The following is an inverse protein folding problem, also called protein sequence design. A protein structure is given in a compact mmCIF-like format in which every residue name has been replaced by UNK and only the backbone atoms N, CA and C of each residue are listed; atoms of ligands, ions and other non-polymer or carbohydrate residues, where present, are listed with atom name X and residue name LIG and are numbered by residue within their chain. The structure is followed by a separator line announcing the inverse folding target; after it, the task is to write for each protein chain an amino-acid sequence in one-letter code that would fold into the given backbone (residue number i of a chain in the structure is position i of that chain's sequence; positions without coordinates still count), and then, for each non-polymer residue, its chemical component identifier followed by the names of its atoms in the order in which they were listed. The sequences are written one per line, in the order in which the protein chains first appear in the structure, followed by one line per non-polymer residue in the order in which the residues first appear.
data_IF_773202520667
#
_entry.id   IF_773202520667
#
_cell.length_a   1.000
_cell.length_b   1.000
_cell.length_c   1.000
_cell.angle_alpha   90.00
_cell.angle_beta   90.00
_cell.angle_gamma   90.00
#
_symmetry.space_group_name_H-M   'P 1'
#
loop_
_entity.id
_entity.type
_entity.pdbx_description
1 polymer ?
#
# COMPACT_ATOMS: atom_id res chain seq x y z
N UNK A 1 43.84 -4.75 2.52
CA UNK A 1 43.06 -3.48 0.90
C UNK A 1 42.90 -4.61 0.12
N UNK A 2 41.54 -4.37 -0.40
CA UNK A 2 41.05 -5.37 -1.74
C UNK A 2 39.96 -6.88 -0.97
N UNK A 3 38.90 -5.93 -1.50
CA UNK A 3 37.21 -7.02 -1.11
C UNK A 3 36.27 -6.27 -1.30
N UNK A 4 35.93 -4.66 -2.50
CA UNK A 4 34.80 -4.50 -2.67
C UNK A 4 34.74 -4.65 -4.10
N UNK A 5 34.40 -5.45 -5.05
CA UNK A 5 34.00 -5.67 -6.36
C UNK A 5 33.05 -6.21 -6.32
N UNK A 6 32.26 -6.74 -5.74
CA UNK A 6 30.90 -7.68 -5.94
C UNK A 6 29.94 -7.35 -6.31
N UNK A 7 29.62 -5.67 -5.46
CA UNK A 7 28.29 -5.30 -5.69
C UNK A 7 28.17 -4.07 -7.07
N UNK A 8 28.94 -3.96 -7.91
CA UNK A 8 29.06 -2.88 -8.94
C UNK A 8 28.47 -3.65 -9.99
N UNK A 9 28.85 -4.63 -10.43
CA UNK A 9 28.69 -5.93 -11.60
C UNK A 9 27.35 -6.16 -11.32
N UNK A 10 27.24 -6.49 -10.24
CA UNK A 10 25.67 -6.69 -9.91
C UNK A 10 24.82 -5.40 -10.55
N UNK A 11 24.66 -4.39 -10.09
CA UNK A 11 24.02 -2.98 -10.00
C UNK A 11 24.24 -2.98 -11.76
N UNK A 12 25.33 -2.82 -12.75
CA UNK A 12 25.54 -2.70 -13.92
C UNK A 12 25.05 -3.42 -14.88
N UNK A 13 24.84 -4.75 -14.40
CA UNK A 13 23.90 -6.06 -15.06
C UNK A 13 22.67 -6.00 -14.81
N UNK A 14 21.98 -5.50 -13.63
CA UNK A 14 20.63 -5.27 -13.48
C UNK A 14 20.39 -4.21 -14.39
N UNK A 15 21.06 -2.84 -14.51
CA UNK A 15 20.62 -1.81 -15.59
C UNK A 15 20.62 -2.32 -16.68
N UNK A 16 21.55 -3.07 -17.14
CA UNK A 16 21.29 -3.69 -18.73
C UNK A 16 20.05 -4.14 -18.79
N UNK A 17 19.69 -5.23 -17.81
CA UNK A 17 18.72 -6.06 -18.24
C UNK A 17 17.13 -4.97 -17.94
N UNK A 18 17.25 -4.18 -17.44
CA UNK A 18 16.40 -3.27 -17.14
C UNK A 18 16.08 -2.56 -18.60
N UNK A 19 17.22 -2.43 -19.35
CA UNK A 19 17.84 -1.29 -20.44
C UNK A 19 16.95 -2.40 -21.90
N UNK A 20 17.27 -3.43 -21.86
CA UNK A 20 17.20 -4.25 -23.09
C UNK A 20 15.97 -5.94 -23.00
N UNK A 21 15.26 -5.74 -23.37
CA UNK A 21 14.10 -6.58 -23.23
C UNK A 21 14.56 -7.92 -24.15
N UNK A 22 15.06 -7.90 -24.93
CA UNK A 22 16.13 -9.35 -25.30
C UNK A 22 17.66 -9.35 -25.08
N UNK A 23 18.13 -10.53 -24.71
CA UNK A 23 19.69 -11.09 -25.09
C UNK A 23 20.12 -10.58 -26.57
N UNK A 24 19.15 -11.28 -27.32
CA UNK A 24 19.63 -10.35 -28.40
C UNK A 24 19.76 -9.26 -28.56
N UNK A 25 18.65 -8.29 -28.67
CA UNK A 25 19.12 -6.52 -28.64
C UNK A 25 20.17 -6.08 -27.66
N UNK A 26 20.94 -7.28 -26.51
CA UNK A 26 22.01 -6.57 -26.06
C UNK A 26 22.89 -6.84 -26.82
N UNK A 27 23.21 -7.95 -27.43
CA UNK A 27 24.59 -8.53 -28.54
C UNK A 27 24.30 -7.66 -29.29
N UNK A 28 23.09 -6.82 -30.08
CA UNK A 28 23.02 -5.85 -31.37
C UNK A 28 23.56 -5.13 -30.73
N UNK A 29 23.65 -4.51 -29.18
CA UNK A 29 23.84 -3.10 -29.05
C UNK A 29 25.43 -3.41 -29.08
N UNK A 30 26.26 -4.48 -29.08
CA UNK A 30 27.50 -4.41 -28.76
C UNK A 30 28.24 -4.66 -30.17
N UNK A 31 27.15 -4.93 -31.61
CA UNK A 31 27.71 -5.15 -33.02
C UNK A 31 28.18 -3.79 -33.09
N UNK A 32 29.11 -2.99 -33.66
CA UNK A 32 29.62 -2.14 -34.73
C UNK A 32 29.29 -2.21 -35.88
N UNK A 33 29.12 -0.89 -36.82
CA UNK A 33 29.26 -1.09 -38.24
C UNK A 33 30.15 -1.52 -38.98
N UNK A 34 31.26 -1.59 -37.88
CA UNK A 34 32.63 -2.31 -39.05
C UNK A 34 31.96 -3.54 -38.70
N UNK A 35 31.60 -3.86 -37.50
CA UNK A 35 31.49 -5.47 -37.76
C UNK A 35 30.68 -6.00 -39.11
N UNK A 36 29.39 -5.16 -39.40
CA UNK A 36 28.33 -5.69 -40.01
C UNK A 36 29.47 -5.40 -41.47
N UNK A 37 30.02 -4.57 -42.30
CA UNK A 37 31.16 -4.04 -42.98
C UNK A 37 32.30 -5.09 -43.31
N UNK A 38 32.48 -5.98 -42.22
CA UNK A 38 34.07 -7.45 -42.42
C UNK A 38 32.94 -8.64 -42.47
N UNK A 39 32.06 -8.82 -41.97
CA UNK A 39 31.44 -9.83 -41.55
C UNK A 39 30.23 -9.99 -42.58
N UNK A 40 29.54 -9.11 -42.90
CA UNK A 40 28.17 -8.67 -43.53
C UNK A 40 27.07 -9.70 -42.92
N UNK A 41 27.10 -10.15 -42.35
CA UNK A 41 26.19 -11.33 -41.49
C UNK A 41 26.29 -11.37 -40.28
N UNK A 42 24.76 -10.43 -39.48
CA UNK A 42 24.76 -10.34 -38.15
C UNK A 42 24.99 -11.16 -37.20
N UNK A 43 24.59 -12.61 -37.30
CA UNK A 43 24.75 -13.66 -36.75
C UNK A 43 25.98 -14.07 -36.47
N UNK A 44 26.96 -13.94 -37.55
CA UNK A 44 28.15 -14.49 -37.11
C UNK A 44 29.00 -13.12 -36.05
N UNK A 45 29.11 -12.00 -36.06
CA UNK A 45 29.04 -10.88 -35.28
C UNK A 45 28.52 -11.37 -33.81
N UNK A 46 27.51 -11.57 -33.78
CA UNK A 46 27.23 -11.79 -32.28
C UNK A 46 27.79 -13.39 -31.81
N UNK A 47 27.58 -13.91 -32.64
CA UNK A 47 28.55 -15.31 -32.16
C UNK A 47 29.67 -14.81 -31.48
N UNK A 48 30.81 -13.98 -32.70
CA UNK A 48 31.97 -13.51 -31.71
C UNK A 48 31.69 -12.66 -30.63
N UNK A 49 31.12 -11.65 -30.46
CA UNK A 49 30.87 -11.54 -29.01
C UNK A 49 30.25 -11.92 -28.08
N UNK A 50 29.75 -13.15 -28.21
CA UNK A 50 29.31 -14.40 -27.30
C UNK A 50 30.33 -14.92 -27.20
N UNK A 51 31.34 -14.84 -28.02
CA UNK A 51 32.28 -16.01 -27.71
C UNK A 51 33.81 -14.89 -27.29
N UNK A 52 33.11 -13.93 -26.43
CA UNK A 52 34.14 -12.33 -26.31
C UNK A 52 35.31 -12.20 -26.94
N UNK A 53 35.38 -12.95 -28.22
CA UNK A 53 36.26 -12.09 -29.14
C UNK A 53 36.52 -10.73 -29.67
N UNK A 54 35.38 -10.00 -29.75
CA UNK A 54 35.03 -8.63 -29.67
C UNK A 54 34.64 -7.74 -28.65
N UNK A 55 34.68 -7.98 -27.73
CA UNK A 55 33.90 -7.26 -26.82
C UNK A 55 34.70 -7.17 -25.40
N UNK A 56 34.73 -5.90 -24.67
CA UNK A 56 35.49 -5.15 -23.35
C UNK A 56 35.18 -6.15 -22.68
N UNK A 57 35.19 -7.21 -22.18
CA UNK A 57 35.33 -8.03 -21.05
C UNK A 57 34.25 -9.70 -21.00
N UNK A 58 33.77 -10.05 -20.46
CA UNK A 58 32.99 -11.69 -19.81
C UNK A 58 31.61 -10.93 -20.17
N UNK A 59 31.16 -11.64 -21.49
CA UNK A 59 29.80 -11.48 -21.94
C UNK A 59 29.35 -12.27 -20.76
N UNK A 60 28.08 -11.66 -20.67
CA UNK A 60 26.70 -12.35 -19.52
C UNK A 60 26.24 -13.15 -20.84
N UNK A 61 26.37 -14.69 -20.11
CA UNK A 61 26.10 -15.91 -20.91
C UNK A 61 24.32 -15.97 -21.11
N UNK A 62 23.99 -16.00 -21.87
CA UNK A 62 22.51 -16.27 -22.04
C UNK A 62 21.66 -16.69 -20.87
N UNK A 63 22.42 -17.81 -20.13
CA UNK A 63 21.25 -18.31 -19.24
C UNK A 63 21.56 -17.40 -17.76
N UNK A 64 21.73 -16.72 -17.62
CA UNK A 64 22.31 -15.95 -16.64
C UNK A 64 21.50 -14.20 -16.52
N UNK A 65 21.58 -13.80 -17.84
CA UNK A 65 20.95 -12.52 -18.42
C UNK A 65 19.04 -13.04 -18.43
N UNK A 66 18.81 -14.18 -18.79
CA UNK A 66 17.36 -15.24 -18.64
C UNK A 66 17.04 -15.48 -17.31
N UNK A 67 17.80 -15.86 -16.49
CA UNK A 67 17.63 -16.15 -15.08
C UNK A 67 17.31 -14.96 -14.31
N UNK A 68 17.91 -14.19 -14.45
CA UNK A 68 17.85 -12.72 -13.82
C UNK A 68 16.61 -11.76 -13.91
N UNK A 69 16.22 -11.83 -15.24
CA UNK A 69 15.01 -11.39 -16.21
C UNK A 69 13.90 -11.92 -15.23
N UNK A 70 14.05 -13.33 -15.28
CA UNK A 70 12.89 -14.64 -14.69
C UNK A 70 12.70 -14.00 -13.45
N UNK A 71 13.80 -14.00 -12.73
CA UNK A 71 14.16 -13.86 -11.46
C UNK A 71 13.48 -12.22 -10.71
N UNK A 72 13.81 -11.17 -11.63
CA UNK A 72 13.32 -9.92 -11.15
C UNK A 72 11.49 -9.86 -11.75
N UNK A 73 11.18 -10.74 -13.14
CA UNK A 73 9.98 -10.69 -12.77
C UNK A 73 9.08 -11.57 -12.03
N UNK A 74 9.71 -12.81 -11.70
CA UNK A 74 9.21 -13.70 -10.93
C UNK A 74 8.81 -12.92 -9.60
N UNK A 75 9.97 -11.72 -8.99
CA UNK A 75 9.82 -10.93 -7.68
C UNK A 75 8.79 -9.87 -7.62
N UNK A 76 8.70 -9.41 -9.13
CA UNK A 76 7.38 -8.58 -9.25
C UNK A 76 6.12 -9.31 -9.37
N UNK A 77 6.15 -10.27 -10.02
CA UNK A 77 4.67 -11.35 -9.67
C UNK A 77 4.49 -11.39 -8.52
N UNK A 78 5.61 -11.73 -7.41
CA UNK A 78 5.09 -12.58 -6.47
C UNK A 78 4.97 -11.42 -5.30
N UNK A 79 5.61 -10.36 -5.08
CA UNK A 79 4.86 -8.95 -5.08
C UNK A 79 3.87 -8.65 -5.22
N UNK A 80 2.96 -8.71 -6.22
CA UNK A 80 1.85 -8.64 -6.84
C UNK A 80 0.78 -9.66 -6.51
N UNK A 81 1.45 -10.82 -6.04
CA UNK A 81 0.49 -11.89 -5.65
C UNK A 81 0.46 -11.85 -4.54
N UNK A 82 1.62 -11.60 -3.40
CA UNK A 82 1.65 -11.07 -1.78
C UNK A 82 0.24 -10.15 -1.02
N UNK A 83 0.53 -9.14 -2.87
CA UNK A 83 -0.54 -8.24 -3.06
C UNK A 83 -1.77 -8.43 -3.26
N UNK A 84 -2.07 -9.97 -4.19
CA UNK A 84 -3.52 -10.29 -4.40
C UNK A 84 -4.03 -11.14 -2.72
N UNK A 85 -3.15 -11.63 -2.28
CA UNK A 85 -4.11 -12.81 -1.56
C UNK A 85 -4.26 -12.39 0.03
N UNK A 86 -6.18 -12.07 -0.22
CA UNK A 86 -6.39 -11.21 0.68
C UNK A 86 -6.27 -12.07 2.19
N UNK A 87 -6.30 -11.20 3.21
CA UNK A 87 -6.21 -11.25 4.45
C UNK A 87 -7.44 -12.24 5.27
N UNK A 88 -8.41 -12.44 4.76
CA UNK A 88 -9.85 -12.85 5.00
C UNK A 88 -9.75 -14.38 4.37
N UNK A 89 -9.05 -14.77 2.97
CA UNK A 89 -8.96 -15.89 2.54
C UNK A 89 -8.43 -16.93 3.37
N UNK A 90 -9.64 -17.91 3.33
CA UNK A 90 -9.18 -18.97 4.36
C UNK A 90 -9.45 -18.83 6.03
N UNK A 91 -10.50 -18.37 6.60
CA UNK A 91 -10.40 -17.48 7.79
C UNK A 91 -12.07 -18.01 8.01
N UNK A 92 -12.79 -18.61 8.74
CA UNK A 92 -13.91 -18.68 9.41
C UNK A 92 -14.58 -17.76 10.24
N UNK A 93 -15.04 -16.94 9.59
CA UNK A 93 -15.28 -15.55 10.07
C UNK A 93 -16.61 -15.52 11.18
N UNK A 94 -16.91 -15.70 12.43
CA UNK A 94 -18.28 -15.91 13.39
C UNK A 94 -18.74 -14.70 13.04
N UNK A 95 -18.16 -13.28 12.90
CA UNK A 95 -19.04 -12.51 13.62
C UNK A 95 -19.13 -11.91 12.31
N UNK A 96 -20.94 -11.06 12.00
CA UNK A 96 -21.57 -10.08 11.17
C UNK A 96 -20.59 -9.13 10.51
N UNK A 97 -19.60 -8.45 11.20
CA UNK A 97 -18.85 -7.40 11.14
C UNK A 97 -17.68 -8.24 10.35
N UNK A 98 -17.03 -8.93 10.73
CA UNK A 98 -15.70 -8.76 10.04
C UNK A 98 -15.97 -9.80 8.39
N UNK A 99 -17.08 -11.13 8.56
CA UNK A 99 -17.62 -11.00 7.37
C UNK A 99 -17.95 -9.76 6.22
N UNK A 100 -18.66 -8.67 6.89
CA UNK A 100 -18.57 -7.70 5.78
C UNK A 100 -17.54 -6.80 5.61
N UNK A 101 -16.36 -7.08 6.13
CA UNK A 101 -15.10 -6.68 6.02
C UNK A 101 -14.28 -7.07 4.60
N UNK A 102 -14.45 -8.80 4.98
CA UNK A 102 -14.32 -9.97 4.20
C UNK A 102 -14.25 -9.55 3.07
N UNK A 103 -16.08 -9.63 2.89
CA UNK A 103 -16.37 -9.27 1.37
C UNK A 103 -15.76 -8.29 0.89
N UNK A 104 -15.98 -6.81 1.22
CA UNK A 104 -15.35 -5.75 0.73
C UNK A 104 -14.08 -5.09 0.49
N UNK A 105 -13.22 -6.41 1.23
CA UNK A 105 -11.50 -6.29 1.35
C UNK A 105 -10.53 -6.32 -0.32
N UNK A 106 -11.30 -7.22 -1.38
CA UNK A 106 -10.87 -7.09 -2.17
C UNK A 106 -11.37 -5.83 -3.04
N UNK A 107 -12.33 -5.38 -3.17
CA UNK A 107 -13.26 -4.35 -4.03
C UNK A 107 -11.94 -3.03 -3.18
N UNK A 108 -11.91 -2.53 -1.73
CA UNK A 108 -11.14 -1.98 -1.04
C UNK A 108 -9.95 -1.99 -1.77
N UNK A 109 -9.14 -2.74 -1.51
CA UNK A 109 -7.84 -3.20 -2.09
C UNK A 109 -7.52 -2.70 -3.56
N UNK A 110 -8.58 -3.00 -4.70
CA UNK A 110 -8.42 -2.87 -5.68
C UNK A 110 -9.35 -1.62 -6.35
N UNK A 111 -9.58 -0.66 -5.12
CA UNK A 111 -10.34 0.74 -5.26
C UNK A 111 -11.35 1.26 -5.78
N UNK A 112 -12.05 -0.04 -5.48
CA UNK A 112 -13.68 0.06 -6.34
C UNK A 112 -14.47 0.52 -5.45
N UNK A 113 -14.59 0.59 -4.50
CA UNK A 113 -15.33 0.41 -3.82
C UNK A 113 -14.27 1.35 -2.06
N UNK A 114 -14.61 2.64 -1.77
CA UNK A 114 -14.01 3.00 -0.57
C UNK A 114 -15.29 2.84 0.78
N UNK A 115 -14.75 2.01 2.26
CA UNK A 115 -15.33 1.66 3.07
C UNK A 115 -14.90 2.84 4.32
N UNK A 116 -15.44 3.34 5.06
CA UNK A 116 -15.40 4.01 6.16
C UNK A 116 -15.79 3.19 7.64
N UNK A 117 -15.19 2.43 8.66
CA UNK A 117 -15.78 1.80 9.91
C UNK A 117 -15.59 3.08 10.80
N UNK A 118 -17.05 3.06 11.14
CA UNK A 118 -17.37 3.77 12.34
C UNK A 118 -17.70 2.59 13.17
N UNK A 119 -16.48 2.78 14.87
CA UNK A 119 -16.29 2.26 16.34
C UNK A 119 -16.94 2.95 16.88
N UNK A 120 -17.47 2.75 17.61
CA UNK A 120 -17.70 3.16 19.26
C UNK A 120 -17.64 2.22 20.23
N UNK A 121 -16.79 2.31 21.22
CA UNK A 121 -16.31 1.73 22.08
C UNK A 121 -16.21 2.58 23.92
N UNK A 122 -16.79 1.61 24.79
CA UNK A 122 -16.34 2.53 26.14
C UNK A 122 -15.20 2.15 26.71
N UNK A 123 -14.29 2.59 27.22
CA UNK A 123 -13.25 2.52 27.86
C UNK A 123 -13.64 1.73 29.09
N UNK A 124 -12.83 1.14 30.49
CA UNK A 124 -13.01 0.96 31.67
C UNK A 124 -13.45 2.10 32.36
N UNK A 125 -12.83 3.28 32.35
CA UNK A 125 -13.31 4.56 33.08
C UNK A 125 -14.65 5.30 32.48
N UNK A 126 -15.51 4.43 31.47
CA UNK A 126 -16.69 4.90 31.30
C UNK A 126 -16.57 6.40 30.24
N UNK A 127 -15.60 6.64 29.58
CA UNK A 127 -15.00 7.80 28.53
C UNK A 127 -15.74 6.41 27.13
N UNK A 128 -16.28 7.41 26.60
CA UNK A 128 -16.68 6.77 25.01
C UNK A 128 -15.94 7.42 24.36
N UNK A 129 -14.85 6.10 23.66
CA UNK A 129 -14.36 6.67 22.33
C UNK A 129 -15.28 6.52 20.91
N UNK A 130 -14.85 7.09 20.55
CA UNK A 130 -15.55 7.14 19.34
C UNK A 130 -14.76 7.31 17.84
N UNK A 131 -14.62 6.86 17.10
CA UNK A 131 -13.79 7.12 15.45
C UNK A 131 -13.69 6.33 14.34
N UNK A 132 -14.29 6.80 13.39
CA UNK A 132 -13.81 6.79 12.02
C UNK A 132 -12.39 6.51 11.54
N UNK A 133 -12.56 4.88 10.62
CA UNK A 133 -11.37 4.71 10.59
C UNK A 133 -11.51 4.46 8.83
N UNK A 134 -10.55 4.82 8.21
CA UNK A 134 -10.68 4.73 6.43
C UNK A 134 -9.43 3.00 6.54
N UNK A 135 -10.65 2.39 6.10
CA UNK A 135 -10.47 0.82 5.64
C UNK A 135 -9.43 0.47 4.91
N UNK A 136 -9.38 1.67 3.21
CA UNK A 136 -8.90 1.29 2.16
C UNK A 136 -7.43 1.77 2.71
N UNK A 137 -7.28 2.82 3.37
CA UNK A 137 -5.98 2.97 4.10
C UNK A 137 -5.38 2.09 5.16
N UNK A 138 -5.80 1.50 5.80
CA UNK A 138 -5.61 0.13 6.57
C UNK A 138 -5.23 -1.12 6.43
N UNK A 139 -5.77 -1.61 5.52
CA UNK A 139 -5.41 -2.39 4.55
C UNK A 139 -3.75 -2.55 3.86
N UNK A 140 -3.56 -1.34 3.38
CA UNK A 140 -2.17 -0.87 3.08
C UNK A 140 -0.99 -0.55 4.01
N UNK A 141 -1.11 -0.44 5.56
CA UNK A 141 -0.85 0.15 6.23
C UNK A 141 -0.28 -1.03 7.56
N UNK A 142 -1.31 -1.84 7.74
CA UNK A 142 -1.20 -2.89 8.82
C UNK A 142 -1.86 -4.65 7.66
N UNK A 143 -1.32 -5.28 8.53
CA UNK A 143 -1.13 -6.50 8.74
C UNK A 143 -2.93 -6.86 8.87
N UNK A 144 -4.11 -7.14 8.21
CA UNK A 144 -5.21 -7.51 8.59
C UNK A 144 -5.66 -8.89 8.94
N UNK A 145 -4.54 -9.50 8.82
CA UNK A 145 -4.78 -11.18 9.21
C UNK A 145 -5.02 -11.11 10.76
N UNK A 146 -4.09 -10.37 11.59
CA UNK A 146 -4.10 -10.76 12.79
C UNK A 146 -5.78 -10.24 13.64
N UNK A 147 -6.22 -9.18 13.01
CA UNK A 147 -7.97 -8.81 12.89
C UNK A 147 -8.85 -9.97 12.68
N UNK A 148 -8.63 -10.40 11.38
CA UNK A 148 -9.36 -11.90 10.94
C UNK A 148 -9.07 -13.01 11.61
N UNK A 149 -8.06 -13.37 12.67
CA UNK A 149 -8.09 -14.18 13.07
C UNK A 149 -8.35 -14.23 14.93
N UNK A 150 -9.04 -12.71 14.90
CA UNK A 150 -9.74 -12.62 16.68
C UNK A 150 -8.06 -12.38 17.58
N UNK A 151 -7.01 -12.88 17.45
CA UNK A 151 -6.24 -12.08 17.93
C UNK A 151 -6.27 -10.59 18.53
N UNK A 152 -6.29 -9.53 17.37
CA UNK A 152 -6.07 -8.01 17.75
C UNK A 152 -7.83 -7.51 17.77
N UNK A 153 -8.55 -6.85 18.56
CA UNK A 153 -10.16 -5.96 18.48
C UNK A 153 -9.40 -5.18 17.71
N UNK A 154 -10.31 -4.28 16.38
CA UNK A 154 -10.03 -3.23 15.56
C UNK A 154 -10.14 -2.19 16.47
N UNK A 155 -9.46 -1.04 17.08
CA UNK A 155 -9.48 0.29 17.79
C UNK A 155 -9.16 1.17 17.06
N UNK A 156 -9.51 2.20 17.59
CA UNK A 156 -8.97 3.86 17.38
C UNK A 156 -7.41 3.81 17.37
N UNK A 157 -6.33 4.30 16.25
CA UNK A 157 -5.32 4.84 16.77
C UNK A 157 -5.38 6.54 16.57
N UNK A 158 -4.17 7.01 16.77
CA UNK A 158 -3.84 8.54 16.86
C UNK A 158 -3.91 8.87 15.29
N UNK A 159 -3.80 8.60 14.34
CA UNK A 159 -4.07 8.33 13.30
C UNK A 159 -5.25 8.61 12.73
N UNK A 160 -5.99 8.13 13.39
CA UNK A 160 -7.86 7.96 12.81
C UNK A 160 -8.23 8.99 12.67
N UNK A 161 -9.66 9.71 13.00
CA UNK A 161 -10.46 10.89 12.86
C UNK A 161 -11.12 10.58 14.03
N UNK A 162 -10.39 10.33 15.36
CA UNK A 162 -11.07 10.13 16.79
C UNK A 162 -12.01 11.19 17.04
N UNK A 163 -13.54 11.21 17.44
CA UNK A 163 -14.27 12.25 18.37
C UNK A 163 -14.23 11.99 19.90
N UNK A 164 -13.27 12.74 20.42
CA UNK A 164 -13.26 12.76 21.37
C UNK A 164 -14.71 13.94 22.46
N UNK A 165 -14.96 13.06 22.89
CA UNK A 165 -16.29 13.86 23.79
C UNK A 165 -15.82 15.15 24.46
N UNK A 166 -16.49 16.28 24.07
CA UNK A 166 -15.89 16.87 25.20
C UNK A 166 -16.30 17.32 26.09
N UNK A 167 -15.32 17.26 27.03
CA UNK A 167 -16.00 17.19 28.55
C UNK A 167 -16.44 18.68 28.44
N UNK A 168 -17.19 19.34 29.30
CA UNK A 168 -17.91 20.19 29.50
C UNK A 168 -16.70 20.65 30.40
N UNK A 169 -15.86 21.46 30.33
CA UNK A 169 -15.45 22.30 31.11
C UNK A 169 -16.30 23.09 31.87
N UNK A 170 -16.89 22.77 33.12
CA UNK A 170 -17.20 23.56 34.12
C UNK A 170 -15.86 23.31 35.17
N UNK A 171 -14.78 24.34 34.78
CA UNK A 171 -13.79 24.81 35.82
C UNK A 171 -12.58 25.88 35.13
N UNK A 172 -12.89 27.35 35.66
CA UNK A 172 -12.24 28.18 35.01
C UNK A 172 -12.21 28.89 34.31
N UNK A 173 -13.19 29.81 34.19
CA UNK A 173 -12.97 30.87 33.50
C UNK A 173 -11.91 32.26 33.79
N UNK A 174 -11.01 31.81 32.76
CA UNK A 174 -10.18 33.17 32.90
C UNK A 174 -10.82 33.85 31.70
N UNK A 175 -11.02 35.27 32.20
CA UNK A 175 -12.40 36.22 31.79
C UNK A 175 -11.06 36.60 30.53
N UNK A 176 -11.53 36.06 29.13
CA UNK A 176 -11.20 37.08 28.35
C UNK A 176 -12.40 37.00 27.08
N UNK A 177 -12.79 38.03 27.61
CA UNK A 177 -14.40 38.55 26.49
C UNK A 177 -13.70 38.81 25.09
N UNK A 178 -14.62 38.16 24.57
CA UNK A 178 -14.52 38.64 22.72
C UNK A 178 -15.37 37.80 22.08
N UNK A 179 -16.52 38.91 22.12
CA UNK A 179 -17.52 38.73 21.62
C UNK A 179 -17.91 38.41 20.32
N UNK A 180 -18.51 37.38 20.13
CA UNK A 180 -19.15 36.97 18.41
C UNK A 180 -20.45 36.30 19.10
N UNK A 181 -21.64 37.15 18.77
CA UNK A 181 -22.64 37.34 19.03
C UNK A 181 -23.30 36.51 17.93
N UNK A 182 -23.10 35.35 18.16
CA UNK A 182 -24.43 34.74 17.28
C UNK A 182 -25.88 34.11 17.81
N UNK A 183 -26.55 35.05 17.28
CA UNK A 183 -28.02 34.70 17.85
C UNK A 183 -28.58 34.08 17.20
N UNK A 184 -28.70 32.68 18.20
CA UNK A 184 -29.53 31.57 18.22
C UNK A 184 -31.19 31.73 18.78
N UNK A 185 -32.20 31.69 17.69
CA UNK A 185 -33.54 31.72 18.28
C UNK A 185 -33.87 30.64 18.32
N UNK A 186 -34.37 30.32 19.77
CA UNK A 186 -35.44 29.14 20.46
C UNK A 186 -36.45 29.84 20.55
N UNK A 187 -37.28 29.22 19.80
CA UNK A 187 -38.93 28.64 20.48
C UNK A 187 -39.08 27.48 21.05
N UNK A 188 -38.78 27.68 22.38
CA UNK A 188 -39.06 27.05 23.16
C UNK A 188 -40.38 26.98 23.75
N UNK A 189 -40.89 25.44 23.68
CA UNK A 189 -42.28 25.28 23.75
C UNK A 189 -42.47 25.32 25.38
N UNK A 190 -43.16 26.27 25.55
CA UNK A 190 -44.16 26.00 26.84
C UNK A 190 -45.55 25.22 27.29
N UNK A 191 -45.86 24.49 27.54
CA UNK A 191 -47.26 23.63 28.33
C UNK A 191 -47.50 25.20 28.85
N UNK A 192 -48.88 25.40 28.81
CA UNK A 192 -49.85 25.36 30.24
C UNK A 192 -50.96 24.82 29.64
N UNK A 193 -51.61 24.21 31.03
CA UNK A 193 -52.48 23.36 31.14
C UNK A 193 -54.05 23.92 31.52
N UNK A 194 -54.79 22.84 31.18
CA UNK A 194 -56.31 23.13 32.16
C UNK A 194 -56.46 24.35 31.77
N UNK A 195 -58.17 24.61 31.58
CA UNK A 195 -59.30 25.28 31.27
C UNK A 195 -60.68 24.34 31.23
N UNK A 196 -61.14 23.92 32.11
CA UNK A 196 -62.65 23.75 31.92
C UNK A 196 -63.31 24.92 31.28
N UNK A 197 -64.63 24.71 30.84
CA UNK A 197 -65.96 25.06 31.13
C UNK A 197 -67.00 24.39 30.37
N UNK A 198 -68.29 23.47 30.68
CA UNK A 198 -69.68 23.54 30.16
C UNK A 198 -70.11 22.56 29.05
#
# INVERSE_FOLDING_TARGET
MAGVEGDDAGAVLDHIVTQFNTYEEYLDSQITTQDLFYLENEEMARQLVELGFRGSGEVLKREDFIARKLAAEASRISERQQQKILSSAGKELKDNFLKALAEREEANRNGKVSSIIFIRDRNARGQEVSAYIDYAHRLKVDEFDVYFSGKKKLFPRRSDLRHFPETTQHGFQSKQTSTCKWLSMTMSSEEKSNYQFS
#
